data_IF_901040064905
#
_entry.id   IF_901040064905
#
_cell.length_a   1.000
_cell.length_b   1.000
_cell.length_c   1.000
_cell.angle_alpha   90.00
_cell.angle_beta   90.00
_cell.angle_gamma   90.00
#
_symmetry.space_group_name_H-M   'P 1'
#
loop_
_entity.id
_entity.type
_entity.pdbx_description
1 polymer ?
#
# COMPACT_ATOMS: atom_id res chain seq x y z
N UNK A 1 -30.68 -29.54 6.20
CA UNK A 1 -30.23 -28.19 6.60
C UNK A 1 -30.10 -27.70 5.32
N UNK A 2 -30.86 -25.95 5.27
CA UNK A 2 -30.41 -25.21 4.11
C UNK A 2 -29.43 -24.11 4.69
N UNK A 3 -27.90 -24.71 4.11
CA UNK A 3 -27.19 -23.30 4.86
C UNK A 3 -27.18 -21.97 3.91
N UNK A 4 -27.40 -20.88 4.92
CA UNK A 4 -27.53 -19.98 4.35
C UNK A 4 -26.17 -19.38 4.58
N UNK A 5 -25.78 -19.38 3.26
CA UNK A 5 -24.51 -18.37 3.13
C UNK A 5 -24.66 -17.00 2.66
N UNK A 6 -24.68 -16.48 3.97
CA UNK A 6 -24.87 -14.72 3.86
C UNK A 6 -23.95 -14.11 3.53
N UNK A 7 -23.31 -13.94 1.95
CA UNK A 7 -22.46 -13.09 1.79
C UNK A 7 -23.03 -11.69 1.68
N UNK A 8 -21.58 -11.38 2.95
CA UNK A 8 -21.29 -10.03 3.29
C UNK A 8 -20.96 -9.46 2.48
N UNK A 9 -21.64 -8.57 1.26
CA UNK A 9 -21.07 -7.69 0.29
C UNK A 9 -20.60 -6.04 1.21
N UNK A 10 -19.49 -6.38 1.44
CA UNK A 10 -19.02 -5.19 2.18
C UNK A 10 -19.00 -4.00 1.07
N UNK A 11 -19.73 -3.16 1.39
CA UNK A 11 -19.76 -1.80 0.45
C UNK A 11 -18.38 -0.76 0.55
N UNK A 12 -17.15 -1.43 0.22
CA UNK A 12 -16.25 -0.81 0.08
C UNK A 12 -15.94 0.52 0.18
N UNK A 13 -16.63 1.10 -0.59
CA UNK A 13 -16.57 2.37 -1.38
C UNK A 13 -17.50 3.26 -0.23
N UNK A 14 -18.74 2.61 0.33
CA UNK A 14 -19.45 3.19 1.54
C UNK A 14 -18.53 3.43 3.21
N UNK A 15 -17.56 2.47 3.09
CA UNK A 15 -16.77 2.36 4.11
C UNK A 15 -15.36 3.01 4.47
N UNK A 16 -15.06 3.39 3.00
CA UNK A 16 -13.09 4.10 2.70
C UNK A 16 -13.03 5.19 2.74
N UNK A 17 -12.10 5.78 3.72
CA UNK A 17 -11.63 7.10 3.82
C UNK A 17 -10.98 7.71 2.55
N UNK A 18 -11.09 8.49 1.61
CA UNK A 18 -9.99 8.49 0.43
C UNK A 18 -8.98 9.02 0.94
N UNK A 19 -7.42 8.33 1.18
CA UNK A 19 -6.28 8.97 1.86
C UNK A 19 -5.02 9.18 0.76
N UNK A 20 -4.81 10.03 0.92
CA UNK A 20 -3.03 9.73 -0.05
C UNK A 20 -1.77 9.11 0.87
N UNK A 21 -0.78 8.56 -0.16
CA UNK A 21 0.37 8.07 0.73
C UNK A 21 0.77 9.09 1.37
N UNK A 22 0.85 10.24 0.99
CA UNK A 22 1.72 11.67 1.69
C UNK A 22 0.86 12.12 3.18
N UNK A 23 -0.85 11.69 3.07
CA UNK A 23 -1.79 11.70 3.77
C UNK A 23 -1.64 11.07 4.95
N UNK A 24 -1.48 9.56 4.99
CA UNK A 24 -1.07 8.53 5.98
C UNK A 24 0.14 8.42 6.38
N UNK A 25 1.36 9.13 5.73
CA UNK A 25 2.81 9.28 5.85
C UNK A 25 2.55 10.57 7.48
N UNK A 26 1.37 11.39 7.32
CA UNK A 26 1.35 12.77 8.50
C UNK A 26 1.06 12.10 9.91
N UNK A 27 0.15 10.85 10.47
CA UNK A 27 0.15 10.54 11.00
C UNK A 27 1.48 9.65 12.08
N UNK A 28 2.03 10.28 12.99
CA UNK A 28 3.38 9.54 13.90
C UNK A 28 2.93 8.99 14.71
N UNK A 29 3.58 8.32 14.98
CA UNK A 29 3.95 7.32 16.45
C UNK A 29 4.97 8.18 16.94
N UNK A 30 5.36 8.96 17.85
CA UNK A 30 6.29 9.66 19.14
C UNK A 30 6.57 8.62 20.00
N UNK A 31 7.33 7.99 19.98
CA UNK A 31 7.52 6.81 20.63
C UNK A 31 8.60 6.87 21.96
N UNK A 32 8.48 8.68 22.17
CA UNK A 32 9.27 8.95 23.17
C UNK A 32 8.73 10.04 24.26
N UNK A 33 7.44 10.89 23.74
CA UNK A 33 6.50 11.92 24.47
C UNK A 33 5.20 12.02 24.68
N UNK A 34 5.06 11.52 25.83
CA UNK A 34 3.70 11.71 26.23
C UNK A 34 2.55 10.56 25.54
N UNK A 35 2.05 9.82 26.39
CA UNK A 35 0.80 8.62 26.38
C UNK A 35 -0.21 9.60 26.93
N UNK A 36 -0.49 10.68 26.36
CA UNK A 36 -1.79 11.89 26.66
C UNK A 36 -2.29 12.25 25.58
N UNK A 37 -2.58 11.85 24.50
CA UNK A 37 -3.61 12.51 23.86
C UNK A 37 -3.98 11.81 21.97
N UNK A 38 -2.72 11.17 21.44
CA UNK A 38 -2.57 10.36 20.34
C UNK A 38 -3.14 9.48 19.60
N UNK A 39 -4.20 9.26 20.46
CA UNK A 39 -4.84 8.09 19.72
C UNK A 39 -5.47 8.08 18.13
N UNK A 40 -5.15 8.53 17.52
CA UNK A 40 -5.37 8.87 16.18
C UNK A 40 -4.33 7.71 15.37
N UNK A 41 -3.03 7.36 15.99
CA UNK A 41 -2.06 6.55 15.10
C UNK A 41 -2.96 5.13 15.40
N UNK A 42 -3.27 4.89 16.64
CA UNK A 42 -3.48 3.34 16.87
C UNK A 42 -5.51 3.34 16.11
N UNK A 43 -6.14 4.10 15.94
CA UNK A 43 -7.33 4.16 14.99
C UNK A 43 -7.12 4.15 13.79
N UNK A 44 -5.88 4.23 13.07
CA UNK A 44 -5.34 3.87 11.40
C UNK A 44 -5.47 2.79 11.50
N UNK A 45 -5.25 1.55 12.22
CA UNK A 45 -5.22 0.14 12.47
C UNK A 45 -6.77 -0.74 12.33
N UNK A 46 -7.35 0.20 12.32
CA UNK A 46 -9.05 -0.09 12.65
C UNK A 46 -9.99 0.09 11.52
N UNK A 47 -8.87 1.21 10.69
CA UNK A 47 -9.86 1.95 9.09
C UNK A 47 -9.74 1.14 8.19
N UNK A 48 -10.49 1.22 7.10
CA UNK A 48 -10.43 0.96 5.91
C UNK A 48 -10.00 2.47 4.77
N UNK A 49 -9.46 2.06 4.26
CA UNK A 49 -9.34 3.36 3.25
C UNK A 49 -8.94 2.93 1.89
N UNK A 50 -9.04 4.05 0.99
CA UNK A 50 -9.43 4.27 -0.55
C UNK A 50 -7.91 4.40 -0.80
N UNK A 51 -7.20 3.85 -1.64
CA UNK A 51 -5.56 4.32 -2.37
C UNK A 51 -6.23 5.20 -3.61
N UNK A 52 -5.44 5.96 -4.19
CA UNK A 52 -5.39 6.50 -5.76
C UNK A 52 -3.65 6.88 -5.91
N UNK A 53 -2.93 6.09 -6.46
CA UNK A 53 -1.43 7.07 -6.43
C UNK A 53 -1.27 5.83 -7.84
N UNK A 54 0.20 5.46 -7.60
CA UNK A 54 0.74 4.84 -8.82
C UNK A 54 1.57 3.93 -8.03
N UNK A 55 1.83 2.54 -8.28
CA UNK A 55 3.05 1.56 -7.97
C UNK A 55 4.07 1.57 -8.45
N UNK A 56 5.12 1.59 -7.75
CA UNK A 56 6.61 1.48 -7.98
C UNK A 56 7.31 0.20 -7.62
N UNK A 57 8.51 0.09 -7.87
CA UNK A 57 9.64 -0.82 -7.89
C UNK A 57 10.12 -0.25 -6.48
N UNK A 58 10.21 -1.14 -5.57
CA UNK A 58 11.68 -0.76 -4.69
C UNK A 58 12.39 -2.19 -4.82
N UNK A 59 13.70 -2.09 -5.23
CA UNK A 59 14.28 -2.96 -5.64
C UNK A 59 15.70 -2.53 -5.14
N UNK A 60 16.22 -3.90 -3.99
CA UNK A 60 17.50 -4.49 -3.50
C UNK A 60 18.30 -5.50 -3.99
N UNK A 61 18.96 -6.03 -3.97
CA UNK A 61 19.98 -7.02 -4.36
C UNK A 61 19.39 -7.76 -5.20
N UNK A 62 18.79 -7.31 -6.38
CA UNK A 62 17.84 -8.19 -7.56
C UNK A 62 16.05 -8.52 -6.34
N UNK A 63 16.04 -8.12 -5.07
CA UNK A 63 14.76 -8.37 -4.93
C UNK A 63 13.95 -7.38 -5.17
N UNK A 64 13.25 -7.61 -5.30
CA UNK A 64 11.71 -6.58 -5.59
C UNK A 64 10.56 -6.42 -4.32
N UNK A 65 10.34 -5.41 -4.37
CA UNK A 65 9.38 -5.12 -3.74
C UNK A 65 8.07 -4.03 -4.22
N UNK A 66 6.97 -4.15 -3.76
CA UNK A 66 5.96 -3.23 -4.73
C UNK A 66 5.32 -2.03 -3.65
N UNK A 67 5.84 -0.85 -4.03
CA UNK A 67 5.33 0.14 -3.13
C UNK A 67 4.41 0.98 -3.65
N UNK A 68 3.90 1.80 -3.39
CA UNK A 68 2.76 3.06 -3.70
C UNK A 68 3.48 4.41 -3.32
N UNK A 69 3.23 4.94 -4.05
CA UNK A 69 3.76 6.19 -4.64
C UNK A 69 2.34 7.68 -4.76
N UNK A 70 1.94 9.09 -4.70
CA UNK A 70 1.15 9.27 -4.67
C UNK A 70 2.41 10.47 -6.30
N UNK A 71 3.20 9.57 -6.87
CA UNK A 71 4.21 10.22 -7.92
C UNK A 71 4.52 8.97 -8.89
N UNK A 72 4.52 8.57 -10.03
CA UNK A 72 5.36 8.01 -10.61
C UNK A 72 6.82 7.91 -10.54
N UNK A 73 7.33 6.79 -10.43
CA UNK A 73 9.12 6.64 -10.63
C UNK A 73 8.87 5.09 -11.43
N UNK A 74 10.78 5.46 -11.56
CA UNK A 74 10.89 3.97 -12.31
C UNK A 74 11.26 2.99 -11.51
N UNK A 75 11.76 2.97 -10.36
CA UNK A 75 12.10 2.36 -9.14
C UNK A 75 13.16 3.18 -8.29
N UNK A 76 12.39 2.89 -6.53
CA UNK A 76 14.02 3.46 -5.59
C UNK A 76 14.68 2.19 -5.44
N UNK A 77 15.73 2.96 -5.11
CA UNK A 77 17.04 2.03 -4.91
C UNK A 77 17.80 1.82 -3.78
N UNK A 78 17.01 2.38 -2.73
CA UNK A 78 17.43 2.34 -1.21
C UNK A 78 15.81 2.63 -0.05
N UNK A 79 15.84 2.21 1.02
CA UNK A 79 14.59 2.62 1.65
C UNK A 79 14.42 3.82 2.18
N UNK A 80 15.57 4.42 2.46
CA UNK A 80 15.71 6.18 3.07
C UNK A 80 14.69 7.11 1.97
N UNK A 81 15.35 6.93 0.09
CA UNK A 81 14.75 7.51 -1.02
C UNK A 81 13.14 6.94 -1.03
N UNK A 82 12.98 5.30 -0.88
CA UNK A 82 11.43 5.35 -0.70
C UNK A 82 10.53 5.99 0.42
N UNK A 83 11.66 5.82 1.78
CA UNK A 83 10.41 6.92 2.83
C UNK A 83 10.63 8.35 2.31
N UNK A 84 11.63 8.76 1.93
CA UNK A 84 11.65 10.31 1.70
C UNK A 84 10.57 10.64 0.61
N UNK A 85 10.60 9.42 -0.05
CA UNK A 85 9.14 10.00 -1.16
C UNK A 85 7.67 9.55 -0.32
N UNK A 86 7.68 8.89 0.54
CA UNK A 86 6.44 8.35 1.25
C UNK A 86 5.98 7.34 1.12
N UNK A 87 6.58 6.22 0.16
CA UNK A 87 6.03 5.23 -0.07
C UNK A 87 5.16 4.28 0.86
N UNK A 88 4.17 4.24 0.27
CA UNK A 88 3.82 2.79 1.69
C UNK A 88 4.05 1.44 0.68
N UNK A 89 5.02 0.49 1.68
CA UNK A 89 5.09 -0.84 1.88
C UNK A 89 4.35 -1.67 1.78
N UNK A 90 3.95 -2.41 -0.04
CA UNK A 90 2.81 -3.86 -0.10
C UNK A 90 3.57 -4.64 0.72
N UNK A 91 2.96 -5.19 1.96
CA UNK A 91 3.32 -6.44 2.82
C UNK A 91 2.01 -7.47 2.25
N UNK A 92 1.74 -7.79 1.13
CA UNK A 92 1.23 -9.03 0.87
C UNK A 92 2.13 -10.49 0.41
N UNK A 93 2.21 -11.27 0.84
CA UNK A 93 2.83 -12.71 0.48
C UNK A 93 3.45 -12.41 -1.06
N UNK A 94 2.40 -11.69 -1.94
CA UNK A 94 2.70 -11.95 -3.20
C UNK A 94 3.36 -10.66 -3.76
N UNK A 95 3.44 -9.40 -2.83
CA UNK A 95 4.22 -8.45 -3.51
C UNK A 95 5.52 -7.86 -2.85
N UNK A 96 5.89 -8.89 -1.71
CA UNK A 96 6.99 -8.67 -1.08
C UNK A 96 8.03 -9.78 -1.62
N UNK A 97 9.73 -9.38 -1.83
CA UNK A 97 10.65 -10.25 -2.19
C UNK A 97 10.59 -10.77 -3.31
N UNK A 98 9.59 -10.17 -4.18
CA UNK A 98 9.82 -10.58 -5.63
C UNK A 98 10.76 -11.26 -6.10
N UNK A 99 11.51 -12.64 -6.34
CA UNK A 99 12.92 -13.14 -6.69
C UNK A 99 12.39 -13.94 -7.71
N UNK A 100 11.89 -14.84 -7.72
CA UNK A 100 11.32 -15.82 -8.84
C UNK A 100 10.03 -15.35 -9.72
N UNK A 101 10.26 -16.74 -11.02
CA UNK A 101 8.79 -15.94 -11.93
C UNK A 101 7.57 -16.13 -11.07
N UNK A 102 7.61 -17.36 -10.66
CA UNK A 102 6.47 -17.52 -9.40
C UNK A 102 5.82 -16.49 -8.76
N UNK A 103 6.80 -15.35 -8.08
CA UNK A 103 6.11 -14.32 -7.92
C UNK A 103 5.84 -13.11 -8.29
N UNK A 104 6.62 -13.05 -9.54
CA UNK A 104 6.23 -11.56 -10.27
C UNK A 104 5.07 -12.19 -11.24
N UNK A 105 4.51 -13.73 -11.11
CA UNK A 105 3.19 -13.69 -11.76
C UNK A 105 1.83 -13.80 -11.13
N UNK A 106 2.15 -14.10 -9.43
CA UNK A 106 1.06 -14.09 -8.80
C UNK A 106 0.80 -12.41 -7.68
N UNK A 107 1.74 -11.14 -8.03
CA UNK A 107 1.72 -10.05 -7.71
C UNK A 107 0.78 -9.42 -8.80
N UNK A 108 -0.80 -9.49 -8.55
CA UNK A 108 -1.71 -8.27 -8.97
C UNK A 108 -0.67 -7.26 -9.84
N UNK A 109 -0.01 -5.92 -9.01
CA UNK A 109 0.57 -4.92 -9.40
C UNK A 109 1.94 -5.11 -9.96
N UNK A 110 2.41 -5.98 -10.61
CA UNK A 110 3.29 -6.27 -11.36
C UNK A 110 3.28 -5.68 -12.60
N UNK A 111 2.19 -5.70 -13.33
CA UNK A 111 2.19 -4.54 -14.77
C UNK A 111 2.44 -3.06 -14.38
N UNK A 112 1.34 -2.93 -13.49
CA UNK A 112 1.80 -1.70 -13.00
C UNK A 112 2.97 -0.69 -12.25
N UNK A 113 3.92 -1.78 -11.60
CA UNK A 113 5.22 -1.79 -11.33
C UNK A 113 5.86 -1.41 -12.57
N UNK A 114 6.32 -2.31 -13.58
CA UNK A 114 6.45 -2.60 -14.33
C UNK A 114 6.73 -1.17 -15.74
N UNK A 115 5.90 -1.25 -15.80
CA UNK A 115 5.52 0.27 -16.94
C UNK A 115 6.81 1.33 -16.52
N UNK A 116 7.41 2.00 -17.44
CA UNK A 116 8.43 3.32 -17.03
C UNK A 116 7.32 4.40 -16.82
N UNK A 117 8.22 5.06 -15.88
CA UNK A 117 7.33 6.20 -15.44
C UNK A 117 6.80 7.28 -16.00
N UNK A 118 7.05 7.58 -17.49
CA UNK A 118 6.20 8.40 -18.36
C UNK A 118 4.86 7.34 -18.62
N UNK A 119 4.54 6.21 -18.58
CA UNK A 119 3.30 5.23 -19.19
C UNK A 119 2.42 4.67 -17.69
N UNK A 120 3.16 5.00 -16.60
CA UNK A 120 2.20 4.60 -15.84
C UNK A 120 0.94 5.18 -15.74
N UNK A 121 -0.02 4.21 -15.42
CA UNK A 121 -1.42 4.66 -15.29
C UNK A 121 -1.54 4.69 -13.40
N UNK A 122 -2.32 5.68 -13.07
CA UNK A 122 -2.95 5.65 -11.60
C UNK A 122 -3.91 4.36 -11.41
N UNK A 123 -3.54 3.64 -10.19
CA UNK A 123 -4.18 2.62 -9.77
C UNK A 123 -5.52 2.80 -8.21
N UNK A 124 -6.24 2.20 -8.32
CA UNK A 124 -7.14 2.34 -6.52
C UNK A 124 -7.08 1.26 -6.32
N UNK A 125 -7.52 0.98 -5.11
CA UNK A 125 -7.85 0.36 -4.67
C UNK A 125 -8.01 0.20 -3.10
N UNK A 126 -8.48 -0.88 -2.03
CA UNK A 126 -8.65 -0.82 -0.84
C UNK A 126 -7.64 -1.67 0.04
N UNK A 127 -7.21 -0.39 1.35
CA UNK A 127 -6.25 -1.19 2.16
C UNK A 127 -6.26 -1.19 3.59
N UNK A 128 -5.88 -1.74 4.68
CA UNK A 128 -5.47 -1.10 6.21
C UNK A 128 -4.25 -0.95 6.07
N UNK A 129 -3.50 -0.47 6.89
CA UNK A 129 -2.18 -0.05 7.50
C UNK A 129 -1.90 -0.90 8.60
N UNK A 130 -1.11 -1.67 8.55
CA UNK A 130 -0.51 -2.70 10.39
C UNK A 130 0.39 -2.45 10.75
N UNK A 131 1.32 -1.58 10.09
CA UNK A 131 2.92 -1.15 10.86
C UNK A 131 3.47 0.00 10.12
N UNK A 132 3.39 1.10 11.52
CA UNK A 132 4.64 2.17 11.04
C UNK A 132 5.85 1.67 11.75
N UNK A 133 6.99 1.88 10.92
CA UNK A 133 7.87 1.16 10.98
C UNK A 133 9.31 2.25 11.56
N UNK A 134 10.44 1.89 12.17
CA UNK A 134 11.62 2.68 12.66
C UNK A 134 12.33 3.10 11.59
N UNK A 135 11.73 3.10 10.43
CA UNK A 135 12.44 3.38 9.18
C UNK A 135 11.49 4.64 8.67
N UNK A 136 10.42 5.22 9.61
CA UNK A 136 9.08 6.08 9.33
C UNK A 136 8.64 5.92 7.96
N UNK A 137 8.19 4.55 7.58
CA UNK A 137 7.03 4.44 6.33
C UNK A 137 6.00 3.46 7.08
N UNK A 138 5.09 3.67 6.53
CA UNK A 138 3.86 2.59 6.76
C UNK A 138 3.80 0.99 5.86
N UNK A 139 3.82 -0.03 6.25
CA UNK A 139 3.38 -1.18 5.38
C UNK A 139 1.89 -1.12 5.85
N UNK A 140 1.47 -1.80 4.75
CA UNK A 140 0.26 -1.53 4.45
C UNK A 140 -0.37 -3.39 4.22
N UNK A 141 -1.34 -3.50 4.23
CA UNK A 141 -2.40 -4.80 3.10
C UNK A 141 -3.16 -4.78 2.54
N UNK A 142 -3.09 -4.83 1.21
CA UNK A 142 -4.09 -4.61 0.21
C UNK A 142 -5.12 -5.78 0.47
N UNK A 143 -6.33 -4.93 -0.12
CA UNK A 143 -7.40 -6.12 -0.60
C UNK A 143 -7.60 -5.79 -2.00
N UNK A 144 -6.57 -7.26 -2.84
CA UNK A 144 -6.12 -6.83 -4.00
C UNK A 144 -6.59 -6.98 -5.37
N UNK A 145 -7.83 -7.41 -4.92
CA UNK A 145 -9.14 -8.13 -5.54
C UNK A 145 -10.25 -7.06 -5.78
N UNK A 146 -9.52 -5.47 -5.11
CA UNK A 146 -10.13 -4.52 -5.57
C UNK A 146 -9.61 -3.37 -6.24
N UNK A 147 -8.24 -3.79 -6.84
CA UNK A 147 -7.17 -2.94 -7.98
C UNK A 147 -8.23 -2.62 -9.05
N UNK A 148 -7.80 -1.32 -9.38
CA UNK A 148 -8.48 -1.17 -10.84
C UNK A 148 -7.44 -0.38 -11.34
N UNK A 149 -6.91 0.12 -12.59
CA UNK A 149 -6.69 1.51 -13.18
C UNK A 149 -7.66 2.45 -13.02
N UNK A 150 -7.14 3.52 -13.31
CA UNK A 150 -7.83 4.74 -13.11
C UNK A 150 -8.14 5.37 -14.56
N UNK A 151 -9.19 5.51 -15.30
CA UNK A 151 -9.05 5.72 -16.89
C UNK A 151 -9.89 7.61 -16.34
N UNK A 152 -8.45 8.60 -17.15
CA UNK A 152 -8.97 9.65 -16.83
C UNK A 152 -9.39 10.57 -17.85
#
# INVERSE_FOLDING_TARGET
>A
MKSITKTIDLDFASAATTITAAQLYAFDYDLDHNYSSNYTYAEQFTKLYKYVGYANYYIKDSTYTIVLDDTAKDSYSTITTAASGKALFLNNDNAVNLYTDSDFRNCPFVEEAAKSKENKTLITFYFTPYLKNTSHYWQIQAFEDTLRQVTL
#
